data_IF_934084058065
#
_entry.id   IF_934084058065
#
_cell.length_a   1.000
_cell.length_b   1.000
_cell.length_c   1.000
_cell.angle_alpha   90.00
_cell.angle_beta   90.00
_cell.angle_gamma   90.00
#
_symmetry.space_group_name_H-M   'P 1'
#
loop_
_entity.id
_entity.type
_entity.pdbx_description
1 polymer ?
#
# COMPACT_ATOMS: atom_id res chain seq x y z
N UNK A 1 -4.35 -25.29 -22.80
CA UNK A 1 -4.64 -23.85 -23.30
C UNK A 1 -3.63 -23.11 -22.30
N UNK A 2 -2.24 -22.81 -22.44
CA UNK A 2 -1.24 -22.08 -21.99
C UNK A 2 -1.46 -20.45 -21.89
N UNK A 3 -1.43 -20.35 -20.93
CA UNK A 3 -0.98 -18.85 -20.79
C UNK A 3 0.26 -18.62 -20.81
N UNK A 4 0.71 -18.05 -22.08
CA UNK A 4 1.99 -17.32 -22.16
C UNK A 4 2.05 -16.00 -21.34
N UNK A 5 3.72 -16.14 -20.22
CA UNK A 5 3.55 -14.73 -19.80
C UNK A 5 3.81 -13.50 -19.74
N UNK A 6 3.66 -13.28 -21.81
CA UNK A 6 4.14 -11.99 -21.99
C UNK A 6 3.03 -11.03 -22.85
N UNK A 7 1.94 -11.38 -22.13
CA UNK A 7 0.74 -10.56 -22.74
C UNK A 7 0.63 -9.40 -22.14
N UNK A 8 1.44 -9.12 -21.24
CA UNK A 8 0.94 -7.44 -20.90
C UNK A 8 0.85 -6.33 -21.61
N UNK A 9 0.09 -6.10 -21.93
CA UNK A 9 0.14 -4.60 -22.90
C UNK A 9 1.30 -3.75 -22.43
N UNK A 10 1.70 -3.44 -21.08
CA UNK A 10 2.83 -2.84 -21.05
C UNK A 10 4.41 -3.06 -21.46
N UNK A 11 4.25 -3.65 -22.29
CA UNK A 11 5.57 -3.97 -22.96
C UNK A 11 5.86 -5.26 -24.48
N UNK A 12 5.57 -4.62 -25.53
CA UNK A 12 6.25 -4.56 -26.05
C UNK A 12 7.37 -4.32 -26.11
N UNK A 13 8.21 -5.44 -26.51
CA UNK A 13 9.52 -4.54 -26.41
C UNK A 13 10.41 -3.91 -27.91
N UNK A 14 9.98 -2.20 -27.19
CA UNK A 14 10.51 -1.49 -28.21
C UNK A 14 12.07 -1.91 -28.38
N UNK A 15 12.85 -1.85 -29.25
CA UNK A 15 14.08 -2.52 -30.14
C UNK A 15 14.83 -0.70 -29.27
N UNK A 16 16.03 -1.23 -28.35
CA UNK A 16 16.72 -0.21 -28.48
C UNK A 16 17.84 -0.09 -29.92
N UNK A 17 17.07 0.39 -30.83
CA UNK A 17 17.77 0.90 -31.74
C UNK A 17 19.03 1.28 -31.08
N UNK A 18 20.24 0.72 -31.70
CA UNK A 18 21.61 1.21 -31.14
C UNK A 18 22.34 2.57 -31.40
N UNK A 19 23.05 3.07 -30.21
CA UNK A 19 23.68 4.07 -30.30
C UNK A 19 24.67 3.08 -29.26
N UNK A 20 26.14 2.57 -29.68
CA UNK A 20 26.98 2.01 -29.31
C UNK A 20 28.35 3.07 -28.78
N UNK A 21 28.31 3.64 -27.58
CA UNK A 21 28.92 4.38 -27.04
C UNK A 21 29.74 4.09 -26.34
N UNK A 22 31.48 4.40 -26.40
CA UNK A 22 32.33 3.20 -25.87
C UNK A 22 32.40 3.88 -24.19
N UNK A 23 32.82 2.52 -23.83
CA UNK A 23 33.05 2.69 -22.35
C UNK A 23 34.10 3.65 -22.36
N UNK A 24 34.01 4.60 -21.25
CA UNK A 24 35.03 5.83 -20.71
C UNK A 24 35.15 5.63 -19.70
N UNK A 25 36.44 5.17 -18.60
CA UNK A 25 36.81 4.76 -17.11
C UNK A 25 37.13 6.08 -16.87
N UNK A 26 35.83 6.50 -16.23
CA UNK A 26 36.20 7.81 -15.23
C UNK A 26 35.34 7.46 -13.81
N UNK A 27 36.13 7.08 -12.83
CA UNK A 27 36.25 7.76 -11.70
C UNK A 27 35.83 9.50 -11.27
N UNK A 28 34.65 9.59 -11.39
CA UNK A 28 34.22 10.79 -10.58
C UNK A 28 33.86 11.05 -9.56
N UNK A 29 34.44 11.50 -8.25
CA UNK A 29 34.06 11.86 -7.19
C UNK A 29 32.45 12.48 -6.79
N UNK A 30 32.43 11.54 -5.67
CA UNK A 30 30.75 11.97 -5.35
C UNK A 30 30.71 13.60 -4.40
N UNK A 31 29.78 14.80 -5.38
CA UNK A 31 30.06 15.62 -4.03
C UNK A 31 29.17 15.65 -3.26
N UNK A 32 30.27 16.32 -2.33
CA UNK A 32 29.86 16.65 -0.57
C UNK A 32 28.59 17.57 -0.82
N UNK A 33 27.62 17.08 0.08
CA UNK A 33 26.33 17.53 0.00
C UNK A 33 26.26 18.20 2.04
N UNK A 34 26.49 19.82 1.98
CA UNK A 34 26.22 20.71 3.08
C UNK A 34 25.20 20.20 3.59
N UNK A 35 24.75 19.91 5.07
CA UNK A 35 23.62 19.85 5.89
C UNK A 35 22.78 20.92 6.14
N UNK A 36 21.72 20.73 5.44
CA UNK A 36 20.57 21.78 5.46
C UNK A 36 20.08 21.75 6.31
N UNK A 37 19.60 23.01 7.34
CA UNK A 37 18.93 22.94 8.47
C UNK A 37 17.28 22.48 8.33
N UNK A 38 16.93 21.81 9.27
CA UNK A 38 15.23 21.41 9.32
C UNK A 38 15.40 21.88 11.09
N UNK A 39 14.23 22.75 11.12
CA UNK A 39 14.16 23.27 12.22
C UNK A 39 13.70 21.80 13.19
N UNK A 40 14.26 21.96 14.50
CA UNK A 40 13.72 20.96 15.33
C UNK A 40 12.74 21.12 15.51
N UNK A 41 11.63 20.14 15.82
CA UNK A 41 10.28 20.17 16.71
C UNK A 41 10.83 20.37 18.21
N UNK A 42 10.39 20.94 19.11
CA UNK A 42 10.50 21.62 20.50
C UNK A 42 9.73 19.76 21.30
N UNK A 43 10.94 19.17 21.48
CA UNK A 43 10.64 17.86 22.17
C UNK A 43 10.62 18.53 23.71
N UNK A 44 9.46 18.72 24.17
CA UNK A 44 9.57 19.13 26.03
C UNK A 44 10.18 17.71 26.68
N UNK A 45 11.17 17.89 27.34
CA UNK A 45 12.12 17.19 27.48
C UNK A 45 11.46 16.15 29.12
N UNK A 46 11.18 15.28 28.71
CA UNK A 46 11.07 14.75 29.98
C UNK A 46 12.49 14.40 30.63
N UNK A 47 12.57 14.83 31.63
CA UNK A 47 13.65 14.09 32.66
C UNK A 47 13.59 15.39 34.23
N UNK A 48 12.73 15.22 34.99
CA UNK A 48 13.37 15.28 36.52
C UNK A 48 12.09 15.01 37.76
N UNK A 49 12.50 14.09 38.26
CA UNK A 49 10.88 13.59 39.83
C UNK A 49 10.80 12.29 39.41
N UNK A 50 11.76 11.26 40.15
CA UNK A 50 12.04 10.64 41.42
C UNK A 50 12.59 9.91 41.67
N UNK A 51 14.02 10.23 42.44
CA UNK A 51 14.55 9.25 42.92
C UNK A 51 13.57 8.84 44.54
N UNK A 52 12.63 8.00 44.92
CA UNK A 52 12.40 7.85 45.70
C UNK A 52 11.11 6.87 46.02
N UNK A 53 11.66 5.67 46.75
CA UNK A 53 10.47 4.31 46.91
C UNK A 53 10.22 3.26 46.31
N UNK A 54 11.32 2.57 46.57
CA UNK A 54 10.98 1.12 46.08
C UNK A 54 9.73 0.46 46.82
N UNK A 55 8.41 0.06 46.59
CA UNK A 55 7.38 -0.33 47.04
C UNK A 55 6.83 -1.11 46.63
N UNK A 56 6.92 -2.34 45.93
CA UNK A 56 6.30 -3.49 45.04
C UNK A 56 4.57 -3.34 45.09
N UNK A 57 4.23 -3.38 44.37
CA UNK A 57 2.82 -3.79 43.94
C UNK A 57 2.95 -4.39 42.57
N UNK A 58 3.06 -5.82 41.77
CA UNK A 58 2.33 -6.76 41.25
C UNK A 58 0.79 -6.25 41.37
N UNK A 59 0.23 -5.87 40.50
CA UNK A 59 -1.08 -6.12 40.33
C UNK A 59 -1.54 -4.13 39.82
N UNK A 60 -2.00 -4.29 38.18
CA UNK A 60 -2.14 -3.83 37.19
C UNK A 60 -2.29 -4.33 36.09
N UNK A 61 -2.50 -5.55 36.19
CA UNK A 61 -3.09 -6.28 34.80
C UNK A 61 -4.62 -6.09 34.76
N UNK A 62 -5.13 -5.10 34.08
CA UNK A 62 -6.29 -4.73 33.59
C UNK A 62 -7.04 -3.41 33.16
N UNK A 63 -5.81 -2.68 32.62
CA UNK A 63 -5.95 -1.63 31.60
C UNK A 63 -5.59 -2.54 30.40
N UNK A 64 -6.19 -3.31 29.51
CA UNK A 64 -5.80 -3.94 28.55
C UNK A 64 -6.44 -3.02 27.57
N UNK A 65 -4.83 -2.69 26.68
CA UNK A 65 -5.57 -2.06 25.02
C UNK A 65 -6.70 -3.24 24.63
N UNK A 66 -8.23 -2.78 24.98
CA UNK A 66 -9.00 -4.14 24.68
C UNK A 66 -9.01 -3.26 23.04
N UNK A 67 -8.24 -4.26 21.83
CA UNK A 67 -8.91 -4.14 20.21
C UNK A 67 -9.76 -3.20 20.26
N UNK A 68 -9.91 -2.11 19.03
CA UNK A 68 -11.59 -1.64 18.96
C UNK A 68 -12.47 -2.48 18.97
N UNK A 69 -13.58 -2.36 18.59
CA UNK A 69 -14.68 -3.44 18.16
C UNK A 69 -14.76 -4.08 16.58
N UNK A 70 -14.39 -3.07 16.14
CA UNK A 70 -13.57 -3.67 14.50
C UNK A 70 -12.77 -4.57 14.26
N UNK A 71 -11.33 -4.12 15.35
CA UNK A 71 -10.40 -4.80 15.18
C UNK A 71 -10.21 -6.58 16.39
N UNK A 72 -11.75 -6.65 16.63
CA UNK A 72 -12.33 -7.57 16.97
C UNK A 72 -13.49 -8.54 16.23
N UNK A 73 -13.37 -8.59 15.31
CA UNK A 73 -13.78 -9.70 13.81
C UNK A 73 -12.64 -10.03 13.76
N UNK A 74 -12.52 -11.28 14.90
CA UNK A 74 -11.24 -12.33 14.53
C UNK A 74 -11.91 -13.06 13.56
N UNK A 75 -12.07 -13.54 12.71
CA UNK A 75 -11.79 -14.82 11.76
C UNK A 75 -12.38 -16.04 12.12
N UNK A 76 -13.50 -16.25 12.06
CA UNK A 76 -13.95 -17.31 12.73
C UNK A 76 -13.45 -18.94 11.95
N UNK A 77 -12.27 -18.75 11.26
CA UNK A 77 -11.84 -19.98 10.59
C UNK A 77 -10.38 -20.22 11.23
N UNK A 78 -10.25 -20.25 12.26
CA UNK A 78 -9.76 -21.72 12.99
C UNK A 78 -8.02 -21.67 13.05
N UNK A 79 -7.54 -20.71 12.23
CA UNK A 79 -6.18 -20.66 11.43
C UNK A 79 -5.88 -19.14 10.87
N UNK A 80 -5.75 -18.37 11.40
CA UNK A 80 -5.45 -16.85 10.75
C UNK A 80 -4.76 -16.90 9.64
N UNK A 81 -6.36 -17.16 8.76
CA UNK A 81 -6.24 -17.28 7.18
C UNK A 81 -6.67 -15.52 6.64
N UNK A 82 -5.80 -14.87 5.61
CA UNK A 82 -6.49 -13.21 5.56
C UNK A 82 -7.17 -14.17 3.73
N UNK A 83 -7.43 -13.13 3.53
CA UNK A 83 -8.15 -13.10 2.04
C UNK A 83 -7.58 -12.22 1.22
N UNK A 84 -6.59 -11.84 0.17
CA UNK A 84 -6.97 -11.01 -0.52
C UNK A 84 -7.77 -10.91 -1.77
N UNK A 85 -8.45 -9.70 -1.49
CA UNK A 85 -9.78 -9.65 -2.33
C UNK A 85 -9.60 -8.76 -3.64
N UNK A 86 -9.47 -8.67 -4.69
CA UNK A 86 -9.36 -7.91 -6.10
C UNK A 86 -10.50 -7.40 -5.79
N UNK A 87 -10.53 -5.99 -6.59
CA UNK A 87 -11.91 -5.35 -7.03
C UNK A 87 -11.64 -5.21 -8.44
N UNK A 88 -13.10 -6.18 -8.70
CA UNK A 88 -13.22 -6.24 -10.43
C UNK A 88 -14.27 -4.51 -10.56
N UNK A 89 -14.19 -3.87 -11.55
CA UNK A 89 -14.13 -2.38 -12.01
C UNK A 89 -14.81 -2.91 -13.86
N UNK A 90 -15.75 -1.65 -13.82
CA UNK A 90 -15.89 -1.71 -15.50
C UNK A 90 -14.75 -0.64 -15.71
N UNK A 91 -13.19 -1.27 -16.04
CA UNK A 91 -12.41 -0.74 -17.02
C UNK A 91 -11.25 -1.92 -17.08
N UNK A 92 -9.82 -1.00 -16.98
CA UNK A 92 -8.75 -2.18 -16.86
C UNK A 92 -8.08 -2.90 -15.68
N UNK A 93 -9.19 -3.86 -14.87
CA UNK A 93 -8.99 -3.90 -13.49
C UNK A 93 -7.89 -5.36 -13.81
N UNK A 94 -7.86 -5.92 -14.81
CA UNK A 94 -6.79 -7.01 -15.14
C UNK A 94 -6.02 -6.92 -15.73
N UNK A 95 -4.61 -6.64 -14.89
CA UNK A 95 -3.26 -6.38 -15.70
C UNK A 95 -2.68 -7.57 -16.29
N UNK A 96 -3.70 -8.72 -16.30
CA UNK A 96 -2.50 -9.98 -16.75
C UNK A 96 -1.56 -10.06 -15.57
N UNK A 97 -1.68 -9.84 -14.83
CA UNK A 97 -0.04 -9.67 -13.74
C UNK A 97 -0.24 -10.87 -12.52
N UNK A 98 -1.03 -11.64 -12.43
CA UNK A 98 -1.14 -12.63 -11.19
C UNK A 98 -0.11 -13.03 -10.44
N UNK A 99 0.82 -12.42 -11.11
CA UNK A 99 2.46 -12.68 -10.01
C UNK A 99 2.06 -11.75 -9.01
N UNK A 100 1.87 -10.61 -9.21
CA UNK A 100 1.85 -9.74 -8.33
C UNK A 100 0.87 -9.61 -6.93
N UNK A 101 0.07 -10.90 -6.85
CA UNK A 101 -0.77 -10.92 -6.14
C UNK A 101 -0.15 -11.78 -5.05
N UNK A 102 0.46 -13.34 -5.74
CA UNK A 102 0.98 -14.28 -5.19
C UNK A 102 2.28 -13.93 -4.68
N UNK A 103 3.19 -12.93 -5.29
CA UNK A 103 4.53 -12.49 -4.35
C UNK A 103 4.21 -11.63 -3.32
N UNK A 104 3.31 -10.38 -3.02
CA UNK A 104 2.75 -10.17 -2.19
C UNK A 104 2.40 -10.88 -0.73
N UNK A 105 1.54 -11.52 -0.92
CA UNK A 105 0.73 -12.47 0.10
C UNK A 105 1.86 -13.42 0.19
N UNK A 106 2.82 -14.17 -0.70
CA UNK A 106 4.11 -14.95 -0.22
C UNK A 106 5.27 -14.17 0.65
N UNK A 107 4.88 -12.97 0.43
CA UNK A 107 6.17 -12.42 1.57
C UNK A 107 5.56 -11.98 2.54
N UNK A 108 4.08 -11.49 2.71
CA UNK A 108 3.48 -11.02 3.62
C UNK A 108 3.81 -12.72 4.55
N UNK A 109 3.60 -13.46 4.38
CA UNK A 109 3.17 -14.90 5.65
C UNK A 109 4.74 -15.12 5.67
N UNK A 110 6.16 -14.87 4.65
CA UNK A 110 7.51 -15.21 5.09
C UNK A 110 8.10 -14.57 6.31
N UNK A 111 7.31 -12.66 6.35
CA UNK A 111 8.00 -11.62 7.55
C UNK A 111 6.88 -11.78 7.98
N UNK A 112 5.57 -12.17 8.70
CA UNK A 112 4.92 -11.91 9.82
C UNK A 112 4.60 -13.32 10.12
N UNK A 113 4.57 -14.39 9.65
CA UNK A 113 4.27 -15.57 9.95
C UNK A 113 2.28 -16.08 9.86
N UNK A 114 1.93 -15.13 9.49
CA UNK A 114 0.74 -15.39 9.36
C UNK A 114 0.27 -16.05 7.98
N UNK A 115 -0.99 -16.19 7.92
CA UNK A 115 -1.38 -16.91 6.20
C UNK A 115 -2.50 -16.68 5.56
N UNK A 116 -2.39 -16.56 4.79
CA UNK A 116 -3.22 -16.05 3.43
C UNK A 116 -4.01 -17.17 2.70
N UNK A 117 -5.00 -17.38 2.67
CA UNK A 117 -5.94 -18.29 1.31
C UNK A 117 -4.73 -18.13 0.02
N UNK A 118 -4.53 -19.36 -0.39
CA UNK A 118 -3.88 -19.72 -2.07
C UNK A 118 -4.68 -18.74 -2.53
N UNK A 119 -6.30 -19.02 -2.58
CA UNK A 119 -7.26 -18.19 -4.14
C UNK A 119 -7.02 -16.92 -3.64
N UNK A 120 -7.05 -16.24 -4.44
CA UNK A 120 -7.26 -14.56 -4.67
C UNK A 120 -8.39 -14.69 -5.17
N UNK A 121 -9.81 -13.65 -3.99
CA UNK A 121 -10.88 -13.60 -4.81
C UNK A 121 -10.97 -12.07 -5.34
N UNK A 122 -11.75 -12.15 -6.69
CA UNK A 122 -12.42 -11.01 -7.39
C UNK A 122 -13.56 -10.81 -6.67
N UNK A 123 -14.10 -9.41 -6.76
CA UNK A 123 -15.12 -8.65 -5.91
C UNK A 123 -15.30 -7.58 -6.49
N UNK A 124 -16.49 -7.09 -7.06
CA UNK A 124 -17.04 -5.73 -7.25
C UNK A 124 -17.52 -5.40 -6.00
N UNK A 125 -17.93 -4.09 -6.34
CA UNK A 125 -18.04 -2.70 -4.95
C UNK A 125 -19.50 -2.92 -4.45
N UNK A 126 -20.71 -3.78 -5.77
CA UNK A 126 -21.65 -3.92 -5.79
C UNK A 126 -21.82 -5.29 -5.25
N UNK A 127 -20.92 -6.28 -5.08
CA UNK A 127 -21.22 -7.83 -4.30
C UNK A 127 -21.41 -7.75 -2.25
N UNK A 128 -22.53 -8.33 -2.36
CA UNK A 128 -23.09 -8.27 -0.79
C UNK A 128 -21.71 -8.84 0.37
N UNK A 129 -20.52 -10.03 -0.35
CA UNK A 129 -19.83 -10.13 0.15
C UNK A 129 -18.50 -9.74 0.10
N UNK A 130 -18.31 -7.98 -0.25
CA UNK A 130 -17.24 -7.28 0.01
C UNK A 130 -16.96 -7.18 1.71
N UNK A 131 -17.87 -7.18 2.05
CA UNK A 131 -17.43 -6.54 3.66
C UNK A 131 -16.98 -7.68 4.27
N UNK A 132 -17.57 -9.21 3.45
CA UNK A 132 -16.39 -10.65 4.75
C UNK A 132 -14.44 -9.95 4.23
N UNK A 133 -14.39 -9.14 3.53
CA UNK A 133 -13.16 -8.34 3.12
C UNK A 133 -12.18 -7.34 3.68
N UNK A 134 -11.77 -7.35 4.61
CA UNK A 134 -11.22 -6.09 5.64
C UNK A 134 -10.18 -5.13 4.41
N UNK A 135 -9.45 -6.21 3.96
CA UNK A 135 -8.34 -5.57 2.86
C UNK A 135 -9.26 -6.23 1.40
N UNK A 136 -9.06 -4.55 0.66
CA UNK A 136 -9.93 -4.56 -0.86
C UNK A 136 -8.58 -3.98 -1.55
N UNK A 137 -7.69 -4.51 -2.48
CA UNK A 137 -6.94 -4.62 -3.30
C UNK A 137 -7.52 -4.24 -5.24
N UNK A 138 -6.94 -2.75 -5.44
CA UNK A 138 -7.16 -2.30 -6.82
C UNK A 138 -6.24 -2.08 -7.79
N UNK A 139 -6.22 -2.74 -9.08
CA UNK A 139 -4.98 -2.01 -10.29
C UNK A 139 -5.83 -2.27 -11.34
N UNK A 140 -4.88 -0.77 -12.29
CA UNK A 140 -5.41 -0.74 -13.72
C UNK A 140 -4.41 -0.05 -14.42
N UNK A 141 -4.72 -0.73 -15.68
CA UNK A 141 -3.71 -0.29 -16.63
C UNK A 141 -3.88 0.71 -17.46
N UNK A 142 -5.18 0.95 -18.01
CA UNK A 142 -5.62 2.05 -19.04
C UNK A 142 -6.87 2.64 -18.70
N UNK A 143 -7.24 3.40 -19.33
CA UNK A 143 -8.42 4.40 -19.07
C UNK A 143 -9.30 5.02 -17.71
N UNK A 144 -9.90 5.46 -18.01
CA UNK A 144 -10.48 6.19 -16.48
C UNK A 144 -11.75 4.84 -16.11
N UNK A 145 -11.54 4.60 -14.30
CA UNK A 145 -11.83 3.78 -13.79
C UNK A 145 -13.59 4.35 -13.71
N UNK A 146 -14.61 4.16 -13.69
CA UNK A 146 -15.81 4.38 -13.75
C UNK A 146 -16.58 3.79 -12.96
N UNK A 147 -16.55 4.22 -11.69
CA UNK A 147 -17.44 3.67 -10.68
C UNK A 147 -19.18 4.43 -10.54
N UNK A 148 -20.22 3.43 -10.44
CA UNK A 148 -21.29 3.94 -10.29
C UNK A 148 -21.66 4.87 -8.92
N UNK A 149 -22.56 5.64 -8.82
CA UNK A 149 -22.70 5.86 -6.81
C UNK A 149 -22.83 4.68 -5.69
N UNK A 150 -23.79 4.19 -6.30
CA UNK A 150 -23.74 2.41 -5.18
C UNK A 150 -22.77 2.04 -5.06
N UNK A 151 -21.52 2.25 -5.69
CA UNK A 151 -20.30 1.35 -5.68
C UNK A 151 -19.53 2.49 -4.99
N UNK A 152 -19.62 3.45 -4.82
CA UNK A 152 -19.00 4.50 -4.05
C UNK A 152 -19.11 4.61 -2.83
N UNK A 153 -21.17 4.60 -2.39
CA UNK A 153 -21.50 4.79 -1.48
C UNK A 153 -21.03 2.77 -0.97
N UNK A 154 -21.09 1.61 -1.68
CA UNK A 154 -20.48 0.76 -0.76
C UNK A 154 -19.02 0.91 -0.37
N UNK A 155 -18.16 1.51 -1.33
CA UNK A 155 -16.71 1.78 -0.66
C UNK A 155 -16.43 2.60 0.52
N UNK A 156 -17.87 3.49 0.15
CA UNK A 156 -17.55 4.93 1.53
C UNK A 156 -17.88 3.74 2.87
N UNK A 157 -18.85 2.80 2.95
CA UNK A 157 -19.43 2.58 4.01
C UNK A 157 -18.03 0.96 4.43
N UNK A 158 -17.76 0.27 3.57
CA UNK A 158 -17.02 -0.96 3.90
C UNK A 158 -15.28 0.27 4.64
N UNK A 159 -14.66 1.37 4.09
CA UNK A 159 -13.55 2.28 4.64
C UNK A 159 -14.01 2.84 6.06
N UNK A 160 -15.51 3.10 5.94
CA UNK A 160 -15.53 3.67 7.28
C UNK A 160 -15.92 3.30 8.45
N UNK A 161 -16.38 1.24 8.40
CA UNK A 161 -16.55 0.38 8.81
C UNK A 161 -14.99 -0.80 9.20
N UNK A 162 -14.26 -0.07 8.70
CA UNK A 162 -13.34 -0.81 9.31
C UNK A 162 -11.83 -1.46 7.98
N UNK A 163 -13.00 -1.29 7.14
CA UNK A 163 -11.89 -1.88 5.74
C UNK A 163 -10.85 -1.04 5.37
N UNK A 164 -10.01 -1.51 4.47
CA UNK A 164 -9.25 -0.56 3.94
C UNK A 164 -8.75 -1.05 2.32
N UNK A 165 -8.23 -0.13 1.76
CA UNK A 165 -8.27 0.26 0.34
C UNK A 165 -6.34 0.31 -0.05
N UNK A 166 -6.11 -0.79 -0.71
CA UNK A 166 -4.51 -0.70 -1.85
C UNK A 166 -5.21 -0.30 -2.92
N UNK A 167 -4.83 0.70 -3.56
CA UNK A 167 -4.41 1.14 -4.81
C UNK A 167 -3.13 1.68 -5.64
N UNK A 168 -2.99 -0.04 -6.27
CA UNK A 168 -1.93 0.07 -6.95
C UNK A 168 -1.76 -0.16 -8.37
N UNK A 169 -1.18 1.27 -9.33
CA UNK A 169 -1.56 1.29 -10.82
C UNK A 169 -0.21 0.16 -11.42
N UNK A 170 -0.86 -0.06 -12.16
CA UNK A 170 -0.20 -1.00 -13.39
C UNK A 170 0.18 -0.47 -14.62
N UNK A 171 0.92 0.73 -15.18
CA UNK A 171 0.72 1.31 -16.46
C UNK A 171 2.10 2.52 -16.33
N UNK A 172 2.44 2.75 -17.81
CA UNK A 172 3.56 3.78 -17.90
C UNK A 172 3.18 5.58 -17.62
N UNK A 173 3.41 5.16 -16.34
CA UNK A 173 3.07 6.97 -15.72
C UNK A 173 1.56 7.29 -14.77
N UNK A 174 0.79 6.16 -14.71
CA UNK A 174 0.13 6.00 -13.65
C UNK A 174 -0.86 6.82 -13.30
N UNK A 175 -1.61 7.82 -14.64
CA UNK A 175 -1.70 9.40 -13.93
C UNK A 175 -3.07 9.02 -14.19
N UNK A 176 -3.79 8.60 -15.10
CA UNK A 176 -5.26 8.35 -15.39
C UNK A 176 -6.19 7.25 -14.61
N UNK A 177 -5.09 6.08 -14.06
CA UNK A 177 -5.64 5.37 -12.77
C UNK A 177 -5.55 6.41 -11.57
N UNK A 178 -4.39 7.06 -11.45
CA UNK A 178 -4.43 7.80 -10.37
C UNK A 178 -5.37 8.67 -10.16
N UNK A 179 -5.66 9.65 -11.34
CA UNK A 179 -6.74 10.33 -11.05
C UNK A 179 -7.78 9.77 -10.71
N UNK A 180 -8.18 8.97 -11.44
CA UNK A 180 -9.63 8.47 -11.17
C UNK A 180 -10.19 7.63 -9.85
N UNK A 181 -9.03 7.31 -9.25
CA UNK A 181 -9.07 6.91 -7.60
C UNK A 181 -8.98 8.39 -7.20
N UNK A 182 -8.67 9.12 -7.28
CA UNK A 182 -8.55 10.54 -6.48
C UNK A 182 -9.94 10.83 -6.87
N UNK A 183 -10.42 11.13 -8.23
CA UNK A 183 -11.70 11.65 -8.58
C UNK A 183 -12.73 10.80 -7.55
N UNK A 184 -12.49 9.32 -7.50
CA UNK A 184 -13.90 8.09 -6.89
C UNK A 184 -13.62 9.03 -5.54
N UNK A 185 -12.50 9.01 -4.98
CA UNK A 185 -12.67 9.10 -3.23
C UNK A 185 -12.65 10.37 -2.92
N UNK A 186 -12.45 11.47 -3.33
CA UNK A 186 -12.72 13.17 -3.23
C UNK A 186 -13.82 13.55 -3.57
N UNK A 187 -14.61 12.95 -4.62
CA UNK A 187 -15.82 13.34 -5.06
C UNK A 187 -17.10 12.33 -5.04
N UNK A 188 -16.85 11.25 -4.34
CA UNK A 188 -17.88 10.45 -4.28
C UNK A 188 -18.13 9.85 -3.07
N UNK A 189 -16.56 8.89 -2.84
CA UNK A 189 -16.45 8.21 -1.50
C UNK A 189 -16.73 9.15 -0.61
N UNK A 190 -16.16 10.56 -0.39
CA UNK A 190 -15.89 11.39 1.13
C UNK A 190 -15.91 12.75 1.04
N UNK A 191 -17.06 12.61 -0.80
CA UNK A 191 -17.82 14.37 -1.18
C UNK A 191 -17.89 15.58 0.10
N UNK A 192 -17.38 16.07 0.16
CA UNK A 192 -17.92 17.08 1.84
C UNK A 192 -17.94 16.23 2.86
N UNK A 193 -17.49 15.05 3.38
CA UNK A 193 -16.87 14.82 4.54
C UNK A 193 -15.69 15.80 5.34
N UNK A 194 -16.21 16.31 6.38
CA UNK A 194 -15.14 16.69 6.88
C UNK A 194 -14.18 15.91 7.73
N UNK A 195 -14.46 14.70 8.03
CA UNK A 195 -14.03 13.56 8.90
C UNK A 195 -12.66 13.15 7.90
N UNK A 196 -13.05 12.99 6.41
CA UNK A 196 -12.10 12.68 5.73
C UNK A 196 -10.56 13.94 4.98
N UNK A 197 -9.54 13.31 5.18
CA UNK A 197 -8.56 13.85 4.73
C UNK A 197 -7.59 13.35 3.98
N UNK A 198 -7.09 14.24 3.06
CA UNK A 198 -6.49 13.45 2.30
C UNK A 198 -4.87 13.76 2.54
N UNK A 199 -4.17 12.77 2.32
CA UNK A 199 -2.70 13.08 3.15
C UNK A 199 -1.94 12.86 2.27
N UNK A 200 -0.41 13.43 2.25
CA UNK A 200 0.56 12.87 1.12
C UNK A 200 1.39 11.77 2.48
N UNK A 201 1.76 11.33 2.10
CA UNK A 201 2.83 9.81 2.40
C UNK A 201 4.31 9.92 2.22
N UNK A 202 4.92 11.11 1.29
CA UNK A 202 5.80 11.02 0.94
C UNK A 202 7.20 10.98 2.25
N UNK A 203 6.75 11.52 3.18
CA UNK A 203 8.19 11.08 4.15
C UNK A 203 7.96 9.35 4.46
N UNK A 204 9.32 9.24 3.83
CA UNK A 204 9.64 7.69 4.75
C UNK A 204 9.80 7.44 6.17
N UNK A 205 9.57 8.47 6.89
CA UNK A 205 9.14 7.94 8.42
C UNK A 205 7.56 7.88 8.43
N UNK A 206 6.92 7.93 7.73
CA UNK A 206 5.38 7.44 8.14
C UNK A 206 5.64 6.44 8.34
N UNK A 207 4.35 6.28 9.70
CA UNK A 207 4.15 4.64 10.49
C UNK A 207 3.81 3.29 9.12
N UNK A 208 3.05 3.87 8.55
CA UNK A 208 2.67 3.06 7.56
C UNK A 208 3.77 2.11 6.79
N UNK A 209 4.90 3.12 6.59
CA UNK A 209 6.32 2.55 5.63
C UNK A 209 6.77 1.71 6.57
N UNK A 210 6.95 2.01 7.65
CA UNK A 210 7.40 1.32 8.97
C UNK A 210 7.09 0.17 9.70
N UNK A 211 5.71 -0.57 9.70
CA UNK A 211 5.37 -1.81 10.40
C UNK A 211 5.87 -2.58 10.70
N UNK A 212 6.14 -3.43 8.95
CA UNK A 212 6.73 -4.78 9.53
C UNK A 212 8.08 -5.06 9.22
N UNK A 213 8.71 -4.13 8.02
CA UNK A 213 9.99 -3.84 7.77
C UNK A 213 9.91 -2.33 7.74
N UNK A 214 11.19 -1.54 7.72
CA UNK A 214 11.64 -0.14 8.12
C UNK A 214 11.64 -0.64 6.35
N UNK A 215 11.44 1.04 6.06
CA UNK A 215 11.31 1.40 4.58
C UNK A 215 12.64 2.09 4.37
N UNK A 216 13.35 1.42 3.32
CA UNK A 216 14.74 1.73 2.99
C UNK A 216 15.08 3.18 2.51
N UNK A 217 15.82 4.21 2.21
CA UNK A 217 16.14 5.00 1.33
C UNK A 217 16.25 5.27 0.20
N UNK A 218 15.84 3.65 -0.84
CA UNK A 218 15.49 3.48 -2.18
C UNK A 218 13.80 3.22 -2.35
N UNK A 219 12.63 4.12 -3.04
CA UNK A 219 11.26 4.10 -3.19
C UNK A 219 11.47 2.78 -4.00
N UNK A 220 10.41 2.18 -4.17
CA UNK A 220 10.23 1.31 -5.29
C UNK A 220 9.43 1.53 -6.72
N UNK A 221 9.93 3.04 -6.83
CA UNK A 221 9.77 3.29 -8.26
C UNK A 221 10.37 3.28 -9.40
N UNK A 222 10.13 2.59 -10.19
CA UNK A 222 10.85 2.42 -11.26
C UNK A 222 11.19 3.85 -11.93
N UNK A 223 10.52 4.70 -11.43
CA UNK A 223 11.17 6.05 -12.03
C UNK A 223 11.38 7.38 -11.48
N UNK A 224 11.12 7.36 -10.11
CA UNK A 224 11.20 8.39 -9.05
C UNK A 224 10.85 7.97 -7.64
N UNK A 225 11.45 8.75 -6.84
CA UNK A 225 10.91 8.47 -5.13
C UNK A 225 9.69 8.22 -4.95
N UNK A 226 9.08 7.91 -4.24
CA UNK A 226 8.08 7.42 -4.40
C UNK A 226 6.49 8.20 -3.32
N UNK A 227 6.24 9.19 -4.15
CA UNK A 227 4.49 10.11 -3.53
C UNK A 227 3.77 9.41 -3.39
N UNK A 228 3.28 8.86 -2.32
CA UNK A 228 2.12 7.99 -2.22
C UNK A 228 1.23 8.93 -1.68
N UNK A 229 0.24 8.81 -2.16
CA UNK A 229 -1.63 9.70 -1.61
C UNK A 229 -2.04 8.65 -0.69
N UNK A 230 -2.80 8.99 0.74
CA UNK A 230 -3.27 8.49 1.36
C UNK A 230 -4.89 9.26 1.42
N UNK A 231 -5.96 8.44 1.83
CA UNK A 231 -7.04 9.13 2.78
C UNK A 231 -7.10 8.92 4.04
N UNK A 232 -8.20 9.67 4.71
CA UNK A 232 -7.67 9.36 6.65
C UNK A 232 -8.85 9.67 6.48
N UNK A 233 -9.77 8.63 7.26
CA UNK A 233 -11.03 8.80 8.26
C UNK A 233 -11.20 8.71 9.57
N UNK A 234 -11.74 10.02 10.01
CA UNK A 234 -11.42 9.97 11.24
C UNK A 234 -10.44 9.60 12.42
N UNK A 235 -8.94 10.26 12.01
CA UNK A 235 -7.73 9.94 11.93
C UNK A 235 -7.42 8.56 11.73
N UNK A 236 -7.66 7.65 11.00
CA UNK A 236 -7.31 6.30 10.37
C UNK A 236 -6.95 6.47 9.01
N UNK A 237 -5.93 6.12 8.79
CA UNK A 237 -5.36 5.92 7.48
C UNK A 237 -6.59 4.67 6.38
N UNK A 238 -7.26 4.84 5.86
CA UNK A 238 -7.90 3.98 5.21
C UNK A 238 -8.19 3.77 3.73
N UNK A 239 -7.02 4.09 3.09
CA UNK A 239 -6.87 4.22 1.44
C UNK A 239 -5.34 4.55 1.88
N UNK A 240 -4.63 3.65 0.94
CA UNK A 240 -3.24 3.86 0.71
C UNK A 240 -2.66 4.05 -1.58
N UNK A 241 -2.67 4.82 -1.58
CA UNK A 241 -2.25 4.87 -3.54
C UNK A 241 -1.17 5.08 -3.72
N UNK A 242 -0.29 3.91 -4.00
CA UNK A 242 0.72 3.92 -4.80
C UNK A 242 -0.01 3.87 -6.10
N UNK A 243 -0.12 4.81 -6.76
CA UNK A 243 -0.36 5.11 -8.35
C UNK A 243 1.05 6.12 -8.77
N UNK A 244 1.08 5.95 -9.79
CA UNK A 244 2.49 6.78 -10.71
C UNK A 244 3.88 5.91 -10.70
N UNK A 245 3.90 4.91 -10.06
CA UNK A 245 4.98 4.01 -9.95
C UNK A 245 5.59 2.56 -10.78
N UNK A 246 4.32 2.35 -11.16
CA UNK A 246 4.13 1.01 -12.05
C UNK A 246 4.09 -0.41 -10.90
N UNK A 247 3.81 0.18 -10.02
CA UNK A 247 3.91 -0.51 -8.70
C UNK A 247 3.46 -2.13 -8.77
N UNK A 248 2.33 -2.48 -9.48
CA UNK A 248 1.43 -3.99 -9.53
C UNK A 248 2.93 -4.42 -10.75
N UNK A 249 3.27 -3.88 -11.74
CA UNK A 249 4.18 -4.76 -12.59
C UNK A 249 5.47 -4.84 -11.65
N UNK A 250 5.62 -4.26 -10.26
CA UNK A 250 7.26 -4.70 -9.58
C UNK A 250 6.47 -5.56 -8.56
N UNK A 251 5.34 -5.46 -8.33
CA UNK A 251 5.46 -6.52 -7.21
C UNK A 251 5.37 -7.78 -8.37
N UNK A 252 5.02 -8.11 -9.49
CA UNK A 252 4.93 -9.54 -10.18
C UNK A 252 6.66 -9.56 -10.89
N UNK A 253 7.46 -8.92 -10.07
CA UNK A 253 8.47 -9.08 -10.42
C UNK A 253 9.24 -8.79 -11.74
N UNK A 254 8.56 -7.49 -12.15
CA UNK A 254 8.83 -6.88 -13.85
C UNK A 254 10.27 -6.00 -13.69
N UNK A 255 11.02 -5.78 -12.53
CA UNK A 255 11.58 -4.71 -12.26
C UNK A 255 13.21 -5.00 -12.91
N UNK A 256 14.07 -4.16 -13.40
CA UNK A 256 15.02 -4.16 -14.06
C UNK A 256 15.86 -4.31 -12.97
N UNK A 257 16.25 -4.24 -11.40
CA UNK A 257 16.75 -4.35 -10.40
C UNK A 257 15.76 -5.09 -8.99
N UNK A 258 16.23 -6.51 -8.60
CA UNK A 258 16.17 -7.07 -7.66
C UNK A 258 15.65 -6.45 -6.55
N UNK A 259 16.35 -5.17 -6.29
CA UNK A 259 16.41 -4.08 -5.08
C UNK A 259 14.80 -3.38 -4.94
N UNK A 260 14.53 -3.09 -6.37
CA UNK A 260 13.53 -2.42 -6.57
C UNK A 260 12.50 -3.44 -6.10
N UNK A 261 12.38 -4.84 -6.53
CA UNK A 261 10.96 -5.65 -6.71
C UNK A 261 10.99 -5.99 -4.82
N UNK A 262 12.29 -5.86 -4.80
CA UNK A 262 12.04 -6.47 -3.10
C UNK A 262 11.85 -5.05 -1.90
N UNK A 263 11.74 -4.02 -2.44
CA UNK A 263 11.63 -2.57 -1.84
C UNK A 263 9.96 -2.33 -1.76
N UNK A 264 9.09 -2.88 -2.57
CA UNK A 264 8.30 -2.80 -3.34
C UNK A 264 7.13 -4.06 -2.50
N UNK A 265 7.99 -5.02 -2.52
CA UNK A 265 7.05 -5.93 -1.61
C UNK A 265 6.88 -5.62 0.00
N UNK A 266 8.52 -5.15 0.36
CA UNK A 266 8.21 -4.87 1.70
C UNK A 266 6.83 -3.85 1.66
N UNK A 267 6.95 -2.74 0.90
CA UNK A 267 5.76 -1.29 0.89
C UNK A 267 4.63 -1.83 1.07
N UNK A 268 4.51 -3.27 -0.32
CA UNK A 268 3.60 -3.66 0.33
C UNK A 268 3.12 -4.35 1.41
N UNK A 269 3.59 -5.15 2.08
CA UNK A 269 4.05 -6.05 3.05
C UNK A 269 3.41 -4.95 4.83
N UNK A 270 3.86 -4.08 4.22
CA UNK A 270 3.35 -3.33 5.90
C UNK A 270 1.88 -2.18 5.11
N UNK A 271 1.75 -1.77 3.87
CA UNK A 271 0.07 -1.35 3.77
C UNK A 271 -0.84 -2.43 3.81
N UNK A 272 -0.67 -3.86 3.77
CA UNK A 272 -1.05 -5.15 3.84
C UNK A 272 -1.41 -5.53 5.42
N UNK A 273 -0.23 -5.12 6.04
CA UNK A 273 -0.38 -5.38 7.30
C UNK A 273 -1.37 -4.53 8.46
N UNK A 274 -1.12 -3.04 7.79
CA UNK A 274 -2.06 -1.79 7.98
C UNK A 274 -3.49 -2.25 8.09
N UNK A 275 -3.75 -2.45 6.82
CA UNK A 275 -5.16 -3.00 6.29
C UNK A 275 -6.13 -4.06 6.68
N UNK A 276 -5.11 -5.02 7.37
CA UNK A 276 -5.74 -6.25 8.23
C UNK A 276 -5.70 -6.81 9.62
N UNK A 277 -4.51 -5.50 10.03
CA UNK A 277 -4.50 -5.55 11.76
C UNK A 277 -4.26 -4.41 12.79
N UNK A 278 -4.02 -3.20 11.86
CA UNK A 278 -4.45 -2.01 12.86
C UNK A 278 -5.75 -1.72 12.67
#
# INVERSE_FOLDING_TARGET
MDLTVDSCPCGSSGELSGDRRPRSDRRAALPSIAPGRSRPWRLMGRRQLLEGGALAVAGLLGLGWTRPAWAQVTNEFGRNRFTLARIIYNGSWDAGLPKADLNLTAEFQRLTGDRFATDIVQVSLGDRELFRYPFLYITGFSGSNVFSLAEAEALRRHLTEGGFLFASDCGQGGREFATSIRKLMDEQVFRGDPKAVTVQLDDQDHPILNLVVPFSDWSPGIYRPGRYTGWEYDGRLVCFMAAEYDNNCILAGRAADGRVTQQCLWQGVNVLYHGVMV
#
